data_IF_428976653601
#
_entry.id   IF_428976653601
#
_cell.length_a   1.000
_cell.length_b   1.000
_cell.length_c   1.000
_cell.angle_alpha   90.00
_cell.angle_beta   90.00
_cell.angle_gamma   90.00
#
_symmetry.space_group_name_H-M   'P 1'
#
loop_
_entity.id
_entity.type
_entity.pdbx_description
1 polymer ?
2 branched ?
3 non-polymer ?
4 water ?
#
# COMPACT_ATOMS: atom_id res chain seq x y z
N UNK A 1 -2.83 -6.16 -22.16
CA UNK A 1 -2.52 -7.14 -21.08
C UNK A 1 -2.99 -6.64 -19.72
N UNK A 2 -3.34 -7.58 -18.86
CA UNK A 2 -3.72 -7.28 -17.50
C UNK A 2 -2.83 -8.09 -16.57
N UNK A 3 -2.25 -7.42 -15.59
CA UNK A 3 -1.40 -8.07 -14.60
C UNK A 3 -1.97 -7.86 -13.20
N UNK A 4 -1.70 -8.80 -12.31
CA UNK A 4 -2.11 -8.72 -10.92
C UNK A 4 -1.00 -9.20 -10.00
N UNK A 5 -1.06 -8.79 -8.74
CA UNK A 5 -0.12 -9.25 -7.74
C UNK A 5 -0.66 -9.08 -6.33
N UNK A 6 0.24 -9.14 -5.37
CA UNK A 6 -0.12 -9.13 -3.96
C UNK A 6 1.06 -8.63 -3.13
N UNK A 7 0.81 -7.63 -2.29
CA UNK A 7 1.85 -7.00 -1.49
C UNK A 7 1.57 -7.35 -0.06
N UNK A 8 2.43 -8.17 0.54
CA UNK A 8 2.30 -8.52 1.94
C UNK A 8 3.20 -7.60 2.74
N UNK A 9 2.60 -6.67 3.47
CA UNK A 9 3.34 -5.69 4.24
C UNK A 9 3.83 -6.25 5.57
N UNK A 10 3.06 -7.15 6.17
CA UNK A 10 3.44 -7.79 7.42
C UNK A 10 3.25 -6.90 8.63
N UNK A 11 4.01 -7.17 9.69
CA UNK A 11 3.97 -6.40 10.94
C UNK A 11 4.48 -4.99 10.67
N UNK A 12 3.93 -4.00 11.37
CA UNK A 12 4.34 -2.61 11.15
C UNK A 12 5.62 -2.19 11.88
N UNK A 13 6.23 -3.15 12.59
CA UNK A 13 7.57 -2.99 13.16
C UNK A 13 8.61 -2.82 12.05
N UNK A 14 8.40 -3.50 10.93
CA UNK A 14 9.26 -3.38 9.77
C UNK A 14 8.90 -2.20 8.88
N UNK A 15 7.73 -1.60 9.12
CA UNK A 15 7.31 -0.43 8.34
C UNK A 15 8.14 0.74 8.82
N UNK A 16 8.43 1.67 7.92
CA UNK A 16 9.23 2.84 8.24
C UNK A 16 8.38 3.98 8.78
N UNK A 17 8.96 4.78 9.67
CA UNK A 17 8.39 6.06 10.04
C UNK A 17 8.55 6.97 8.84
N UNK A 18 7.47 7.64 8.45
CA UNK A 18 7.51 8.65 7.39
C UNK A 18 6.82 9.93 7.86
N UNK A 19 7.20 11.07 7.29
CA UNK A 19 6.70 12.36 7.79
C UNK A 19 5.28 12.60 7.29
N UNK A 20 4.37 12.93 8.20
CA UNK A 20 2.97 13.08 7.86
C UNK A 20 2.76 14.14 6.77
N UNK A 21 1.87 13.85 5.83
CA UNK A 21 1.43 14.83 4.83
C UNK A 21 -0.02 15.28 5.08
N UNK A 22 -0.57 14.90 6.24
CA UNK A 22 -1.89 15.34 6.69
C UNK A 22 -1.74 15.87 8.12
N UNK A 23 -1.97 17.17 8.34
CA UNK A 23 -1.65 17.80 9.63
C UNK A 23 -2.38 17.22 10.85
N UNK A 24 -3.55 16.62 10.63
CA UNK A 24 -4.28 15.92 11.68
C UNK A 24 -3.82 14.49 11.98
N UNK A 25 -2.75 14.03 11.34
CA UNK A 25 -2.16 12.71 11.61
C UNK A 25 -0.70 12.84 12.05
N UNK A 26 -0.31 12.01 13.01
CA UNK A 26 1.09 11.91 13.43
C UNK A 26 1.49 10.44 13.57
N UNK A 27 2.74 10.19 13.96
CA UNK A 27 3.27 8.83 14.04
C UNK A 27 2.86 8.00 12.81
N UNK A 28 2.98 8.60 11.63
CA UNK A 28 2.59 7.96 10.38
C UNK A 28 3.68 6.99 9.95
N UNK A 29 3.36 5.70 9.88
CA UNK A 29 4.28 4.69 9.35
C UNK A 29 3.77 4.20 8.01
N UNK A 30 4.58 3.41 7.31
CA UNK A 30 4.29 3.06 5.93
C UNK A 30 5.22 1.97 5.39
N UNK A 31 4.64 0.86 4.93
CA UNK A 31 5.37 -0.12 4.15
C UNK A 31 5.16 0.20 2.68
N UNK A 32 6.10 0.93 2.09
CA UNK A 32 5.98 1.41 0.71
C UNK A 32 6.80 0.56 -0.25
N UNK A 33 6.15 -0.40 -0.91
CA UNK A 33 6.80 -1.24 -1.91
C UNK A 33 6.79 -0.56 -3.28
N UNK A 34 7.71 -1.01 -4.12
CA UNK A 34 7.93 -0.44 -5.43
C UNK A 34 7.88 -1.56 -6.46
N UNK A 35 6.74 -1.66 -7.14
CA UNK A 35 6.41 -2.81 -7.98
C UNK A 35 6.88 -2.62 -9.41
N UNK A 36 7.26 -3.73 -10.05
CA UNK A 36 7.60 -3.76 -11.47
C UNK A 36 6.78 -4.82 -12.21
N UNK A 37 5.99 -4.36 -13.18
CA UNK A 37 5.20 -5.23 -14.05
C UNK A 37 6.07 -6.28 -14.74
N UNK A 38 5.60 -7.52 -14.78
CA UNK A 38 6.33 -8.60 -15.43
C UNK A 38 6.51 -8.28 -16.91
N UNK A 39 5.38 -8.01 -17.57
CA UNK A 39 5.37 -7.57 -18.96
C UNK A 39 5.04 -6.07 -18.99
N UNK A 40 6.04 -5.22 -19.23
CA UNK A 40 5.83 -3.78 -19.27
C UNK A 40 4.66 -3.33 -20.15
N UNK A 41 4.08 -2.21 -19.75
CA UNK A 41 3.18 -1.45 -20.61
C UNK A 41 4.01 -0.36 -21.26
N UNK A 42 3.51 0.20 -22.36
CA UNK A 42 4.16 1.36 -22.96
C UNK A 42 3.37 2.66 -22.71
N UNK A 43 2.07 2.55 -22.43
CA UNK A 43 1.32 3.63 -21.76
C UNK A 43 0.91 3.17 -20.34
N UNK A 44 1.01 4.06 -19.35
CA UNK A 44 0.65 3.74 -17.96
C UNK A 44 -0.73 3.11 -17.79
N UNK A 45 -0.79 1.92 -17.22
CA UNK A 45 -2.07 1.22 -17.02
C UNK A 45 -2.87 1.82 -15.87
N UNK A 46 -4.18 1.62 -15.88
CA UNK A 46 -5.01 1.92 -14.72
C UNK A 46 -4.82 0.83 -13.67
N UNK A 47 -4.50 1.24 -12.45
CA UNK A 47 -4.30 0.30 -11.34
C UNK A 47 -5.38 0.48 -10.28
N UNK A 48 -5.94 -0.63 -9.80
CA UNK A 48 -6.81 -0.63 -8.62
C UNK A 48 -6.11 -1.34 -7.48
N UNK A 49 -6.25 -0.79 -6.27
CA UNK A 49 -5.77 -1.44 -5.06
C UNK A 49 -6.94 -2.00 -4.26
N UNK A 50 -6.67 -3.10 -3.58
CA UNK A 50 -7.62 -3.74 -2.69
C UNK A 50 -6.90 -4.22 -1.43
N UNK A 51 -7.52 -4.03 -0.27
CA UNK A 51 -7.01 -4.62 0.96
C UNK A 51 -7.69 -5.97 1.12
N UNK A 52 -6.91 -7.04 1.25
CA UNK A 52 -7.47 -8.38 1.36
C UNK A 52 -6.92 -9.20 2.54
N UNK A 53 -6.21 -8.56 3.47
CA UNK A 53 -5.81 -9.24 4.71
C UNK A 53 -5.56 -8.20 5.79
N UNK A 54 -6.35 -8.24 6.86
CA UNK A 54 -6.15 -7.32 7.97
C UNK A 54 -6.09 -8.04 9.30
N UNK A 55 -5.14 -7.61 10.12
CA UNK A 55 -4.89 -8.16 11.44
C UNK A 55 -4.50 -6.96 12.30
N UNK A 56 -5.49 -6.37 12.97
CA UNK A 56 -5.30 -5.10 13.67
C UNK A 56 -5.67 -5.23 15.15
N UNK A 57 -4.92 -4.53 15.99
CA UNK A 57 -5.13 -4.48 17.44
C UNK A 57 -6.51 -3.90 17.79
N UNK A 58 -7.23 -4.62 18.66
CA UNK A 58 -8.64 -4.33 18.95
C UNK A 58 -8.81 -3.21 19.96
N UNK A 59 -7.78 -3.00 20.77
CA UNK A 59 -7.83 -2.04 21.87
C UNK A 59 -7.68 -0.62 21.35
N UNK A 60 -7.27 -0.50 20.09
CA UNK A 60 -6.93 0.79 19.51
C UNK A 60 -7.54 0.90 18.11
N UNK A 61 -7.85 2.13 17.70
CA UNK A 61 -8.60 2.36 16.46
C UNK A 61 -7.96 1.75 15.22
N UNK A 62 -8.81 1.20 14.36
CA UNK A 62 -8.41 0.73 13.04
C UNK A 62 -8.04 1.93 12.18
N UNK A 63 -6.74 2.12 11.93
CA UNK A 63 -6.27 3.16 11.01
C UNK A 63 -5.39 2.55 9.92
N UNK A 64 -5.94 2.40 8.72
CA UNK A 64 -5.17 1.90 7.58
C UNK A 64 -5.55 2.57 6.27
N UNK A 65 -4.58 2.62 5.37
CA UNK A 65 -4.80 3.04 3.99
C UNK A 65 -4.06 2.07 3.08
N UNK A 66 -4.69 1.72 1.97
CA UNK A 66 -4.00 1.09 0.85
C UNK A 66 -3.74 2.23 -0.10
N UNK A 67 -2.55 2.81 -0.01
CA UNK A 67 -2.22 4.04 -0.73
C UNK A 67 -1.62 3.75 -2.10
N UNK A 68 -2.03 4.54 -3.09
CA UNK A 68 -1.51 4.43 -4.45
C UNK A 68 -0.90 5.75 -4.87
N UNK A 69 0.42 5.86 -4.75
CA UNK A 69 1.13 7.09 -5.09
C UNK A 69 1.15 7.39 -6.60
N UNK A 70 1.87 6.58 -7.37
CA UNK A 70 2.08 6.85 -8.80
C UNK A 70 2.04 5.59 -9.66
N UNK A 71 1.78 5.79 -10.95
CA UNK A 71 1.73 4.71 -11.92
C UNK A 71 2.43 5.12 -13.22
N UNK A 72 3.42 4.31 -13.59
CA UNK A 72 4.22 4.48 -14.79
C UNK A 72 3.95 3.29 -15.70
N UNK A 73 4.56 3.26 -16.88
CA UNK A 73 4.39 2.12 -17.79
C UNK A 73 5.15 0.90 -17.31
N UNK A 74 6.14 1.14 -16.46
CA UNK A 74 7.04 0.12 -15.95
C UNK A 74 6.59 -0.49 -14.60
N UNK A 75 5.71 0.20 -13.87
CA UNK A 75 5.37 -0.21 -12.51
C UNK A 75 4.65 0.85 -11.68
N UNK A 76 4.58 0.65 -10.37
CA UNK A 76 3.91 1.62 -9.51
C UNK A 76 4.38 1.56 -8.07
N UNK A 77 4.46 2.72 -7.41
CA UNK A 77 4.71 2.79 -5.97
C UNK A 77 3.37 2.85 -5.23
N UNK A 78 3.17 1.90 -4.32
CA UNK A 78 2.00 1.86 -3.42
C UNK A 78 2.43 1.40 -2.04
N UNK A 79 1.56 1.56 -1.04
CA UNK A 79 1.95 1.30 0.35
C UNK A 79 0.81 0.93 1.31
N UNK A 80 1.11 0.10 2.30
CA UNK A 80 0.29 0.01 3.51
C UNK A 80 0.68 1.16 4.40
N UNK A 81 -0.31 1.85 4.95
CA UNK A 81 -0.08 3.11 5.65
C UNK A 81 -0.94 3.15 6.91
N UNK A 82 -0.33 3.45 8.04
CA UNK A 82 -1.07 3.62 9.30
C UNK A 82 -0.51 4.79 10.09
N UNK A 83 -1.27 5.26 11.07
CA UNK A 83 -0.83 6.41 11.86
C UNK A 83 -1.29 6.39 13.32
N UNK A 84 -0.67 7.25 14.13
CA UNK A 84 -0.96 7.41 15.57
C UNK A 84 -0.62 6.12 16.37
N UNK A 85 -1.48 5.69 17.29
CA UNK A 85 -1.15 4.54 18.15
C UNK A 85 -1.66 3.18 17.65
N UNK A 86 -2.40 3.21 16.54
CA UNK A 86 -2.87 2.00 15.87
C UNK A 86 -1.75 0.99 15.66
N UNK A 87 -2.04 -0.28 15.87
CA UNK A 87 -1.05 -1.34 15.67
C UNK A 87 -1.52 -2.35 14.62
N UNK A 88 -0.84 -2.36 13.48
CA UNK A 88 -1.07 -3.35 12.44
C UNK A 88 -0.13 -4.54 12.62
N UNK A 89 -0.70 -5.72 12.85
CA UNK A 89 0.04 -6.98 12.84
C UNK A 89 0.15 -7.56 11.44
N UNK A 90 -0.80 -7.25 10.55
CA UNK A 90 -0.79 -7.79 9.19
C UNK A 90 -1.65 -7.00 8.20
N UNK A 91 -1.09 -6.63 7.05
CA UNK A 91 -1.87 -6.01 5.97
C UNK A 91 -1.40 -6.45 4.59
N UNK A 92 -2.29 -7.03 3.81
CA UNK A 92 -2.00 -7.36 2.41
C UNK A 92 -2.81 -6.48 1.46
N UNK A 93 -2.21 -6.15 0.32
CA UNK A 93 -2.84 -5.36 -0.72
C UNK A 93 -2.68 -6.11 -2.03
N UNK A 94 -3.75 -6.74 -2.51
CA UNK A 94 -3.74 -7.32 -3.85
C UNK A 94 -4.18 -6.24 -4.83
N UNK A 95 -3.61 -6.26 -6.03
CA UNK A 95 -3.80 -5.19 -7.00
C UNK A 95 -3.96 -5.73 -8.41
N UNK A 96 -4.43 -4.85 -9.29
CA UNK A 96 -4.62 -5.17 -10.71
C UNK A 96 -4.18 -4.01 -11.60
N UNK A 97 -3.77 -4.34 -12.82
CA UNK A 97 -3.27 -3.35 -13.78
C UNK A 97 -3.81 -3.67 -15.15
N UNK A 98 -4.58 -2.75 -15.72
CA UNK A 98 -5.17 -2.94 -17.05
C UNK A 98 -4.72 -1.82 -17.97
N UNK A 99 -4.67 -2.12 -19.27
CA UNK A 99 -4.25 -1.17 -20.29
C UNK A 99 -5.08 0.10 -20.36
N UNK A 100 -6.19 0.04 -21.10
CA UNK A 100 -7.01 1.22 -21.45
C UNK A 100 -7.89 0.94 -22.68
X LIG B 1 -7.88 11.72 20.64
X LIG B 1 -8.06 12.15 19.18
X LIG B 1 -6.88 11.56 18.39
X LIG B 1 -5.62 12.16 19.03
X LIG B 1 -5.57 11.83 20.53
X LIG B 1 -4.31 12.42 21.18
X LIG B 1 -10.06 12.26 17.69
X LIG B 1 -11.40 11.59 17.35
X LIG B 1 -9.38 11.67 18.68
X LIG B 1 -8.99 11.96 21.51
X LIG B 1 -6.86 11.84 16.97
X LIG B 1 -5.63 13.58 18.90
X LIG B 1 -6.73 12.41 21.15
X LIG B 1 -4.49 13.83 21.38
X LIG B 1 -9.67 13.24 17.06
X LIG B 2 -7.32 9.67 15.97
X LIG B 2 -6.32 10.71 16.24
X LIG B 2 -5.68 11.15 14.92
X LIG B 2 -4.77 12.29 15.15
X LIG B 2 -6.73 11.54 13.87
X LIG B 2 -6.11 11.66 12.59
X LIG B 2 -7.84 10.50 13.76
X LIG B 2 -7.32 9.32 13.14
X LIG B 2 -8.39 10.17 15.14
X LIG B 2 -9.52 9.17 14.90
X LIG B 2 -9.32 8.04 15.74
X LIG B 2 -3.44 12.19 15.07
X LIG B 2 -2.83 11.14 14.81
X LIG B 2 -2.67 13.49 15.36
X LIG C 1 10.81 2.62 -5.24
X LIG C 1 11.47 3.59 -6.23
X LIG C 1 12.38 4.62 -5.56
X LIG C 1 11.68 5.18 -4.33
X LIG C 1 11.41 4.03 -3.37
X LIG C 1 10.91 4.49 -1.99
X LIG C 1 11.80 2.82 -8.54
X LIG C 1 11.95 1.51 -9.27
X LIG C 1 12.20 2.85 -7.26
X LIG C 1 12.66 5.65 -6.48
X LIG C 1 12.46 6.19 -3.71
X LIG C 1 10.46 3.17 -3.97
X LIG C 1 10.06 5.62 -2.08
X LIG C 1 11.34 3.80 -9.13
#
# INVERSE_FOLDING_TARGET
>A
RVQSGKINCGDDAGWAKVPSDDPGRDNTRELAKNITFASPYCRPPVVLLSITQLDVEQSQNLRVIARLYSVSPTGFKASCYTWHNTKVYSMSISWISIENY
>B hetero
1 NGA C1 C2 C3 C4 C5 C6 C7 C8 N2 O1 O3 O4 O5 O6 O7
2 A2G O5 C1 C2 N2 C3 O3 C4 O4 C5 C6 O6 C7 O7 C8
>C hetero
1 NAG C1 C2 C3 C4 C5 C6 C7 C8 N2 O3 O4 O5 O6 O7
#
